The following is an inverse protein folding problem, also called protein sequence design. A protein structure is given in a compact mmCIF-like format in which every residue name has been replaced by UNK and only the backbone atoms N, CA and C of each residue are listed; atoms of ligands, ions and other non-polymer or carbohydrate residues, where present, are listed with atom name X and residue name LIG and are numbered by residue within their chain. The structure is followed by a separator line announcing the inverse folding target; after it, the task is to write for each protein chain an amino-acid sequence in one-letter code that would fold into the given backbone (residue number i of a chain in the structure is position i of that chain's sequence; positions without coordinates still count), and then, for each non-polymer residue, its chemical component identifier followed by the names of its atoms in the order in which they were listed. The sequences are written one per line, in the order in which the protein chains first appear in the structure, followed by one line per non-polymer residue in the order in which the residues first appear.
data_IF_528808759962
#
_entry.id   IF_528808759962
#
_cell.length_a   1.000
_cell.length_b   1.000
_cell.length_c   1.000
_cell.angle_alpha   90.00
_cell.angle_beta   90.00
_cell.angle_gamma   90.00
#
_symmetry.space_group_name_H-M   'P 1'
#
loop_
_entity.id
_entity.type
_entity.pdbx_description
1 polymer ?
#
# COMPACT_ATOMS: atom_id res chain seq x y z
N UNK A 1 -0.26 -0.19 12.15
CA UNK A 1 0.96 0.00 13.52
C UNK A 1 0.95 -1.56 14.53
N UNK A 2 1.95 -2.16 14.70
CA UNK A 2 1.76 -3.56 15.87
C UNK A 2 2.30 -2.71 16.85
N UNK A 3 1.57 -4.24 18.03
CA UNK A 3 2.14 -3.72 19.65
C UNK A 3 3.32 -3.32 19.94
N UNK A 4 4.20 -3.65 18.75
CA UNK A 4 6.36 -3.40 19.27
C UNK A 4 6.07 -2.09 18.51
N UNK A 5 5.19 -1.26 17.65
CA UNK A 5 5.49 -0.34 17.31
C UNK A 5 5.88 -0.52 15.89
N UNK A 6 5.82 -1.39 15.32
CA UNK A 6 6.71 -1.63 14.00
C UNK A 6 5.34 -0.91 13.26
N UNK A 7 6.05 0.05 12.00
CA UNK A 7 4.80 0.86 10.68
C UNK A 7 5.37 0.06 9.20
N UNK A 8 4.57 0.45 8.70
CA UNK A 8 4.36 -0.08 6.77
C UNK A 8 5.54 1.06 6.09
N UNK A 9 6.46 1.15 5.36
CA UNK A 9 6.93 1.53 4.58
C UNK A 9 5.53 2.69 3.65
N UNK A 10 5.97 3.91 3.20
CA UNK A 10 4.79 4.61 2.07
C UNK A 10 4.98 4.36 0.63
N UNK A 11 6.56 3.36 0.41
CA UNK A 11 6.63 3.33 -1.33
C UNK A 11 7.55 1.81 -1.44
N UNK A 12 6.97 1.68 -2.38
CA UNK A 12 7.40 -0.20 -2.37
C UNK A 12 9.00 0.18 -2.72
N UNK A 13 9.53 1.66 -3.57
CA UNK A 13 11.40 1.44 -4.23
C UNK A 13 12.10 1.40 -2.69
N UNK A 14 11.32 1.64 -1.59
CA UNK A 14 12.10 1.59 -0.01
C UNK A 14 12.78 0.12 0.34
N UNK A 15 11.80 -0.79 -0.21
CA UNK A 15 11.40 -2.39 0.12
C UNK A 15 11.74 -3.64 -0.86
N UNK A 16 12.51 -2.47 -2.54
CA UNK A 16 12.75 -3.54 -3.67
C UNK A 16 13.54 -4.73 -3.52
N UNK A 17 13.30 -6.13 -3.68
CA UNK A 17 14.27 -7.20 -4.23
C UNK A 17 13.67 -7.86 -5.05
N UNK A 18 15.13 -8.35 -5.59
CA UNK A 18 14.75 -9.11 -6.71
C UNK A 18 13.54 -10.14 -6.30
N UNK A 19 13.34 -10.82 -5.29
CA UNK A 19 12.73 -11.91 -5.59
C UNK A 19 11.27 -11.71 -5.75
N UNK A 20 10.99 -10.54 -5.16
CA UNK A 20 9.45 -9.66 -5.10
C UNK A 20 8.63 -10.13 -3.55
N UNK A 21 9.51 -10.39 -2.89
CA UNK A 21 8.79 -11.14 -1.40
C UNK A 21 8.88 -10.08 -0.36
N UNK A 22 8.01 -9.94 0.75
CA UNK A 22 7.61 -8.71 1.61
C UNK A 22 7.50 -7.52 1.18
N UNK A 23 6.64 -7.40 0.26
CA UNK A 23 6.17 -6.00 -0.14
C UNK A 23 4.74 -5.55 1.07
N UNK A 24 5.47 -4.92 2.04
CA UNK A 24 4.50 -4.57 3.28
C UNK A 24 4.46 -3.15 2.67
N UNK A 25 4.58 -2.46 1.58
CA UNK A 25 3.68 -1.04 1.60
C UNK A 25 2.46 -0.92 1.47
N UNK A 26 1.78 0.41 1.75
CA UNK A 26 1.01 1.02 1.91
C UNK A 26 0.25 0.65 0.78
N UNK A 27 -1.08 -0.03 0.70
CA UNK A 27 -1.75 -0.33 -0.54
C UNK A 27 -2.50 0.74 -1.11
N UNK A 28 -2.40 1.15 -2.10
CA UNK A 28 -3.45 2.45 -2.47
C UNK A 28 -4.22 2.47 -3.23
N UNK A 29 -5.11 2.16 -3.58
CA UNK A 29 -6.62 1.65 -4.50
C UNK A 29 -7.38 3.35 -4.96
N UNK A 30 -7.10 3.46 -6.31
CA UNK A 30 -7.78 4.76 -6.89
C UNK A 30 -9.38 4.06 -7.32
N UNK A 31 -10.29 4.88 -7.15
CA UNK A 31 -12.00 4.81 -7.34
C UNK A 31 -12.09 6.02 -8.17
N UNK A 32 -12.95 5.48 -9.26
CA UNK A 32 -13.45 6.58 -10.04
C UNK A 32 -15.08 6.52 -9.43
N UNK A 33 -15.59 7.62 -8.98
CA UNK A 33 -16.94 7.58 -8.66
C UNK A 33 -18.12 8.15 -9.72
N UNK A 34 -18.78 7.60 -10.03
CA UNK A 34 -19.79 8.20 -11.28
C UNK A 34 -21.29 8.04 -10.96
N UNK A 35 -21.76 9.49 -11.12
CA UNK A 35 -22.80 9.98 -10.44
C UNK A 35 -24.13 8.88 -11.05
N UNK A 36 -25.21 8.10 -10.35
CA UNK A 36 -26.01 7.20 -10.85
C UNK A 36 -27.43 7.54 -10.95
N UNK A 37 -27.36 9.18 -10.63
CA UNK A 37 -28.97 9.90 -10.89
C UNK A 37 -29.26 10.50 -12.25
N UNK A 38 -29.01 9.93 -13.28
CA UNK A 38 -29.63 10.02 -14.15
C UNK A 38 -30.30 9.63 -15.45
#
# INVERSE_FOLDING_TARGET
VDIAGNVQPEKVEDIWNLRGILNTSWHRIQVQVTDSNS
#
